data_IF_072137250918
#
_entry.id   IF_072137250918
#
_cell.length_a   1.000
_cell.length_b   1.000
_cell.length_c   1.000
_cell.angle_alpha   90.00
_cell.angle_beta   90.00
_cell.angle_gamma   90.00
#
_symmetry.space_group_name_H-M   'P 1'
#
loop_
_entity.id
_entity.type
_entity.pdbx_description
1 polymer ?
#
# COMPACT_ATOMS: atom_id res chain seq x y z
N UNK A 1 -30.77 -3.93 -25.63
CA UNK A 1 -30.24 -4.93 -24.16
C UNK A 1 -29.31 -4.20 -23.68
N UNK A 2 -30.03 -3.49 -22.75
CA UNK A 2 -28.65 -2.58 -22.09
C UNK A 2 -27.75 -3.04 -21.22
N UNK A 3 -26.56 -2.40 -20.81
CA UNK A 3 -25.09 -3.09 -19.82
C UNK A 3 -25.74 -3.63 -18.58
N UNK A 4 -27.17 -3.83 -18.51
CA UNK A 4 -27.87 -4.84 -17.12
C UNK A 4 -26.54 -6.04 -17.11
N UNK A 5 -26.34 -6.37 -17.87
CA UNK A 5 -25.16 -7.25 -17.32
C UNK A 5 -23.84 -7.15 -17.00
N UNK A 6 -23.27 -5.94 -17.45
CA UNK A 6 -22.33 -5.49 -16.99
C UNK A 6 -22.65 -5.08 -15.80
N UNK A 7 -23.23 -4.39 -15.29
CA UNK A 7 -23.85 -3.61 -13.83
C UNK A 7 -23.94 -4.84 -13.18
N UNK A 8 -25.01 -6.18 -13.12
CA UNK A 8 -24.70 -6.93 -12.17
C UNK A 8 -23.48 -7.68 -11.91
N UNK A 9 -22.63 -7.94 -12.91
CA UNK A 9 -21.00 -8.54 -13.02
C UNK A 9 -20.57 -7.98 -11.97
N UNK A 10 -20.41 -6.18 -12.21
CA UNK A 10 -19.76 -5.26 -11.17
C UNK A 10 -20.52 -5.07 -10.52
N UNK A 11 -21.26 -5.06 -9.84
CA UNK A 11 -21.94 -5.36 -8.34
C UNK A 11 -21.63 -6.56 -7.58
N UNK A 12 -21.23 -7.75 -7.78
CA UNK A 12 -21.24 -9.07 -7.84
C UNK A 12 -20.10 -8.76 -7.21
N UNK A 13 -18.96 -8.43 -8.09
CA UNK A 13 -17.69 -7.85 -7.04
C UNK A 13 -17.45 -7.14 -6.10
N UNK A 14 -18.54 -6.13 -6.03
CA UNK A 14 -18.34 -5.39 -4.92
C UNK A 14 -18.70 -6.27 -3.24
N UNK A 15 -19.11 -7.87 -2.75
CA UNK A 15 -19.66 -8.80 -2.37
C UNK A 15 -17.79 -8.76 -1.68
N UNK A 16 -16.73 -8.90 -2.39
CA UNK A 16 -15.72 -9.20 -2.19
C UNK A 16 -14.70 -8.28 -2.10
N UNK A 17 -15.27 -7.20 -1.47
CA UNK A 17 -13.90 -6.07 -0.97
C UNK A 17 -13.40 -6.22 0.23
N UNK A 18 -12.63 -6.34 0.57
CA UNK A 18 -11.84 -6.49 1.81
C UNK A 18 -11.14 -5.46 2.52
N UNK A 19 -11.27 -4.84 3.46
CA UNK A 19 -10.63 -3.04 3.65
C UNK A 19 -9.32 -3.97 3.79
N UNK A 20 -8.42 -3.40 3.34
CA UNK A 20 -7.28 -3.84 3.38
C UNK A 20 -6.59 -2.75 4.16
N UNK A 21 -5.56 -2.92 5.38
CA UNK A 21 -4.81 -2.15 5.76
C UNK A 21 -3.92 -0.98 4.86
N UNK A 22 -4.54 0.16 4.67
CA UNK A 22 -4.32 1.25 3.86
C UNK A 22 -2.67 1.23 4.08
N UNK A 23 -2.17 0.87 2.46
CA UNK A 23 -0.39 0.96 2.23
C UNK A 23 -0.44 2.59 1.74
N UNK A 24 -0.08 3.09 2.21
CA UNK A 24 0.19 4.35 1.97
C UNK A 24 2.00 4.03 1.23
N UNK A 25 2.08 3.46 0.06
CA UNK A 25 3.42 3.48 -0.52
C UNK A 25 4.05 4.47 -0.81
N UNK A 26 5.30 4.86 -0.71
CA UNK A 26 6.44 5.64 -0.93
C UNK A 26 6.23 6.31 -2.31
N UNK A 27 6.62 5.01 -3.21
CA UNK A 27 5.86 5.59 -4.24
C UNK A 27 5.05 4.89 -5.75
N UNK A 28 5.59 5.09 -6.60
CA UNK A 28 4.12 4.33 -7.74
C UNK A 28 4.65 3.86 -9.11
N UNK A 29 4.75 2.57 -9.52
CA UNK A 29 5.75 1.67 -10.41
C UNK A 29 7.35 1.94 -10.20
N UNK A 30 7.35 1.20 -10.62
CA UNK A 30 9.13 0.29 -10.72
C UNK A 30 10.13 1.51 -10.41
N UNK A 31 10.04 2.56 -11.08
CA UNK A 31 11.06 3.60 -11.15
C UNK A 31 10.89 4.68 -9.63
N UNK A 32 10.27 5.34 -10.10
CA UNK A 32 9.87 6.03 -8.57
C UNK A 32 9.79 5.23 -7.11
N UNK A 33 9.57 3.80 -7.25
CA UNK A 33 10.13 3.20 -5.92
C UNK A 33 10.94 2.50 -5.83
N UNK A 34 11.62 2.79 -6.87
CA UNK A 34 13.46 2.61 -6.70
C UNK A 34 14.04 3.34 -6.50
N UNK A 35 13.76 4.74 -7.01
CA UNK A 35 14.27 6.48 -6.42
C UNK A 35 13.41 6.30 -4.54
N UNK A 36 13.26 5.57 -3.93
CA UNK A 36 12.47 5.52 -2.68
C UNK A 36 11.09 6.79 -2.63
N UNK A 37 10.25 6.91 -3.45
CA UNK A 37 9.00 7.74 -3.75
C UNK A 37 9.89 8.97 -4.13
N UNK A 38 10.71 9.49 -4.71
CA UNK A 38 11.22 11.16 -5.15
C UNK A 38 10.18 11.00 -6.44
N UNK A 39 9.33 11.86 -6.68
CA UNK A 39 8.20 12.29 -7.22
C UNK A 39 7.90 13.30 -7.82
N UNK A 40 7.99 14.20 -7.06
CA UNK A 40 7.33 15.75 -6.75
C UNK A 40 8.13 16.29 -7.59
N UNK A 41 9.50 16.13 -7.93
CA UNK A 41 10.35 17.67 -8.63
C UNK A 41 10.80 16.90 -9.73
N UNK A 42 10.82 15.81 -9.74
CA UNK A 42 11.77 14.99 -10.94
C UNK A 42 9.98 13.76 -12.05
N UNK A 43 10.08 13.97 -12.74
CA UNK A 43 9.09 13.27 -13.53
C UNK A 43 9.79 12.42 -14.79
N UNK A 44 10.31 11.17 -13.57
CA UNK A 44 10.51 10.52 -14.76
C UNK A 44 9.74 9.16 -15.13
N UNK A 45 8.64 8.99 -14.56
CA UNK A 45 7.65 8.22 -15.06
C UNK A 45 5.96 8.92 -14.63
N UNK A 46 5.33 8.54 -15.98
CA UNK A 46 3.63 9.00 -15.62
C UNK A 46 3.14 8.62 -14.16
N UNK A 47 3.03 7.06 -13.75
CA UNK A 47 2.83 6.84 -12.93
C UNK A 47 2.63 7.43 -11.55
N UNK A 48 4.53 7.86 -11.69
CA UNK A 48 4.55 8.86 -10.53
C UNK A 48 4.07 9.91 -10.36
N UNK A 49 4.16 10.88 -11.70
CA UNK A 49 3.79 12.21 -11.81
C UNK A 49 2.22 12.31 -11.41
N UNK A 50 1.47 10.86 -11.92
CA UNK A 50 -0.45 11.03 -11.79
C UNK A 50 -0.57 10.90 -10.01
N UNK A 51 0.39 10.60 -9.21
CA UNK A 51 -0.32 10.44 -8.31
C UNK A 51 0.01 11.44 -7.40
N UNK A 52 1.70 11.91 -7.37
CA UNK A 52 2.33 12.82 -6.59
C UNK A 52 2.46 14.14 -7.14
N UNK A 53 2.62 14.53 -8.22
CA UNK A 53 2.44 15.80 -8.69
C UNK A 53 1.91 15.89 -10.58
N UNK A 54 0.76 15.89 -10.25
CA UNK A 54 0.06 16.05 -11.98
C UNK A 54 0.29 16.71 -12.66
N UNK A 55 1.11 18.13 -12.06
CA UNK A 55 1.50 19.20 -12.67
C UNK A 55 2.51 19.00 -13.67
N UNK A 56 3.26 17.90 -12.92
CA UNK A 56 4.70 17.37 -13.60
C UNK A 56 4.54 16.56 -14.66
N UNK A 57 3.07 16.54 -15.16
CA UNK A 57 2.58 15.31 -16.70
C UNK A 57 3.00 16.21 -17.79
N UNK A 58 3.31 17.79 -18.18
CA UNK A 58 3.28 18.70 -18.65
C UNK A 58 5.13 18.41 -19.47
N UNK A 59 5.66 17.59 -18.70
CA UNK A 59 7.13 17.50 -18.83
C UNK A 59 6.71 16.11 -20.00
N UNK A 60 5.64 15.07 -20.13
CA UNK A 60 5.62 14.34 -21.41
C UNK A 60 4.79 14.64 -22.40
N UNK A 61 5.38 14.50 -23.46
CA UNK A 61 4.78 15.19 -24.69
C UNK A 61 4.35 13.75 -25.47
N UNK A 62 4.20 12.89 -25.19
CA UNK A 62 3.57 11.79 -25.53
C UNK A 62 2.36 11.10 -25.22
N UNK A 63 1.47 10.50 -26.09
CA UNK A 63 0.65 9.66 -25.50
C UNK A 63 1.31 8.36 -24.76
N UNK A 64 1.19 8.42 -23.37
CA UNK A 64 1.86 6.87 -22.82
C UNK A 64 0.19 6.35 -21.70
N UNK A 65 0.70 5.09 -21.95
CA UNK A 65 0.27 3.81 -21.05
C UNK A 65 1.06 3.06 -20.52
N UNK A 66 1.11 3.26 -19.08
CA UNK A 66 2.20 2.13 -18.46
C UNK A 66 0.97 1.29 -16.84
N UNK A 67 1.22 0.01 -17.34
CA UNK A 67 1.08 -0.39 -16.07
C UNK A 67 2.43 -1.56 -15.51
N UNK A 68 1.82 -1.07 -14.21
CA UNK A 68 2.98 -1.68 -13.20
C UNK A 68 2.49 -2.59 -11.90
N UNK A 69 3.10 -3.79 -11.64
CA UNK A 69 2.52 -4.03 -10.35
C UNK A 69 3.95 -4.53 -9.38
N UNK A 70 3.16 -4.23 -8.39
CA UNK A 70 4.23 -4.18 -7.20
C UNK A 70 3.53 -5.39 -6.01
N UNK A 71 4.67 -6.08 -5.39
CA UNK A 71 4.43 -7.22 -4.72
C UNK A 71 5.08 -6.14 -3.31
N UNK A 72 3.74 -6.13 -2.27
CA UNK A 72 3.59 -5.76 -0.40
C UNK A 72 3.81 -6.76 0.04
N UNK A 73 4.89 -7.16 0.91
CA UNK A 73 4.90 -8.08 2.22
C UNK A 73 4.94 -7.21 3.34
N UNK A 74 3.88 -7.70 4.12
CA UNK A 74 3.88 -7.19 5.67
C UNK A 74 4.35 -8.13 6.71
N UNK A 75 5.08 -7.72 7.26
CA UNK A 75 5.43 -8.33 8.56
C UNK A 75 5.35 -7.47 9.72
N UNK A 76 4.65 -6.75 10.28
CA UNK A 76 4.12 -5.84 11.34
C UNK A 76 4.54 -6.90 12.46
N UNK A 77 5.54 -6.48 13.53
CA UNK A 77 5.47 -7.28 15.19
C UNK A 77 4.97 -6.17 16.26
N UNK A 78 4.56 -6.85 16.98
CA UNK A 78 3.83 -6.04 18.25
C UNK A 78 4.80 -7.01 19.05
N UNK A 79 5.55 -5.99 19.66
CA UNK A 79 6.04 -6.81 21.02
C UNK A 79 5.78 -6.13 21.86
N UNK A 80 5.50 -6.22 23.06
CA UNK A 80 4.92 -5.83 24.80
C UNK A 80 6.09 -6.27 25.61
N UNK A 81 5.77 -5.31 26.58
CA UNK A 81 6.82 -6.09 27.50
C UNK A 81 5.84 -5.25 28.56
N UNK A 82 5.87 -6.38 29.78
CA UNK A 82 5.09 -5.90 31.01
C UNK A 82 5.53 -6.43 32.36
N UNK A 83 5.83 -5.46 33.20
CA UNK A 83 6.39 -5.75 34.67
C UNK A 83 5.56 -6.66 35.07
N UNK A 84 6.37 -7.92 35.78
CA UNK A 84 5.69 -9.14 37.01
C UNK A 84 5.29 -8.14 38.93
N UNK A 85 3.72 -8.45 38.72
CA UNK A 85 3.45 -7.55 39.69
C UNK A 85 3.73 -8.73 41.10
N UNK A 86 3.72 -8.53 42.31
CA UNK A 86 3.56 -9.61 43.05
C UNK A 86 1.95 -9.47 43.55
N UNK A 87 1.75 -10.45 44.72
CA UNK A 87 0.25 -10.23 45.31
C UNK A 87 -0.47 -9.01 46.19
N UNK A 88 0.95 -8.58 46.35
CA UNK A 88 0.39 -7.09 46.84
C UNK A 88 0.69 -5.98 45.75
N UNK A 89 0.43 -6.10 44.71
CA UNK A 89 0.63 -5.11 43.52
C UNK A 89 2.09 -4.46 43.15
N UNK A 90 3.20 -5.01 44.04
CA UNK A 90 4.92 -4.43 43.98
C UNK A 90 5.16 -4.98 42.35
N UNK A 91 6.53 -3.73 41.99
CA UNK A 91 6.72 -5.01 40.50
C UNK A 91 8.14 -6.02 41.24
N UNK A 92 8.00 -7.18 40.93
CA UNK A 92 9.35 -8.44 41.60
C UNK A 92 10.39 -7.99 40.83
N UNK A 93 10.67 -6.45 39.55
CA UNK A 93 11.82 -7.06 39.08
C UNK A 93 12.17 -7.77 37.75
N UNK A 94 11.15 -8.66 37.72
CA UNK A 94 11.07 -9.54 36.52
C UNK A 94 9.81 -8.97 35.42
N UNK A 95 10.31 -9.27 34.19
CA UNK A 95 9.49 -8.94 33.18
C UNK A 95 8.53 -9.94 32.50
N UNK A 96 7.64 -9.86 31.87
CA UNK A 96 6.68 -10.90 30.67
C UNK A 96 7.10 -9.84 29.50
N UNK A 97 7.39 -10.62 28.72
CA UNK A 97 7.67 -10.02 26.75
C UNK A 97 6.88 -10.99 26.00
N UNK A 98 6.20 -10.69 25.10
CA UNK A 98 5.28 -11.03 24.20
C UNK A 98 5.88 -10.74 22.98
N UNK A 99 6.05 -11.41 21.60
CA UNK A 99 5.96 -10.94 20.41
C UNK A 99 4.91 -11.51 19.90
N UNK A 100 3.46 -10.74 19.17
CA UNK A 100 3.11 -11.29 18.22
C UNK A 100 3.28 -10.88 16.64
N UNK A 101 3.89 -11.96 15.84
CA UNK A 101 3.81 -11.91 14.58
C UNK A 101 2.39 -11.66 13.37
N UNK A 102 2.84 -10.40 12.22
CA UNK A 102 1.48 -10.80 11.31
C UNK A 102 1.97 -11.79 10.59
N UNK A 103 0.94 -12.77 10.06
CA UNK A 103 0.65 -13.80 9.59
C UNK A 103 0.07 -13.01 7.68
N UNK A 104 0.24 -12.11 7.32
CA UNK A 104 -0.07 -11.80 5.97
C UNK A 104 0.77 -11.93 4.99
N UNK A 105 -0.12 -13.04 4.08
CA UNK A 105 0.90 -13.10 2.94
C UNK A 105 1.26 -11.94 1.87
N UNK A 106 1.45 -12.47 0.84
CA UNK A 106 2.26 -11.50 -0.13
C UNK A 106 0.82 -10.29 -0.99
N UNK A 107 0.67 -9.10 -1.08
CA UNK A 107 -0.21 -8.42 -1.18
C UNK A 107 0.04 -7.58 -2.85
N UNK A 108 -0.85 -8.96 -3.79
CA UNK A 108 -0.09 -7.38 -5.06
C UNK A 108 -1.22 -5.98 -4.70
N UNK A 109 -0.09 -5.01 -5.96
CA UNK A 109 -0.36 -3.67 -5.96
C UNK A 109 -0.20 -3.23 -7.33
N UNK A 110 -1.22 -3.11 -7.96
CA UNK A 110 -1.79 -2.86 -9.43
C UNK A 110 -1.56 -1.12 -9.76
N UNK A 111 -1.05 -1.05 -10.65
CA UNK A 111 -0.90 0.30 -10.68
C UNK A 111 -1.08 0.80 -12.44
N UNK A 112 -2.19 1.64 -12.78
CA UNK A 112 -2.24 1.63 -14.43
C UNK A 112 -2.55 3.51 -14.46
N UNK A 113 -1.77 4.15 -15.20
CA UNK A 113 -1.71 5.02 -15.47
C UNK A 113 -1.72 5.16 -17.04
N UNK A 114 -2.56 6.59 -16.98
CA UNK A 114 -2.52 6.66 -18.60
C UNK A 114 -2.28 8.52 -18.72
N UNK A 115 -1.76 8.80 -19.72
CA UNK A 115 -1.19 10.45 -20.34
C UNK A 115 -1.57 10.76 -21.56
N UNK A 116 -2.41 11.57 -22.22
CA UNK A 116 -2.80 11.86 -23.34
C UNK A 116 -2.19 13.59 -23.40
#
# INVERSE_FOLDING_TARGET
MKNYLLTLALALLVSTAFSQAGHIMQGVGSVNMSMGGAATAQPLDISGALQWNPAAISVFDENQLKFDIGFFFSSPELSSTVPEFDSSGQPTGNFFSGTTEDDRGVSPLPALAYVW
#
